data_IF_586808449339
#
_entry.id   IF_586808449339
#
_cell.length_a   1.000
_cell.length_b   1.000
_cell.length_c   1.000
_cell.angle_alpha   90.00
_cell.angle_beta   90.00
_cell.angle_gamma   90.00
#
_symmetry.space_group_name_H-M   'P 1'
#
loop_
_entity.id
_entity.type
_entity.pdbx_description
1 polymer ?
#
# COMPACT_ATOMS: atom_id res chain seq x y z
N UNK A 1 24.18 -11.39 5.11
CA UNK A 1 23.37 -10.39 6.12
C UNK A 1 22.06 -11.19 5.70
N UNK A 2 21.51 -12.33 6.44
CA UNK A 2 19.67 -12.63 5.66
C UNK A 2 18.66 -10.96 6.17
N UNK A 3 18.97 -10.89 5.43
CA UNK A 3 17.79 -9.55 6.12
C UNK A 3 16.34 -10.23 5.13
N UNK A 4 15.78 -10.69 6.03
CA UNK A 4 14.36 -11.30 6.07
C UNK A 4 13.27 -9.98 6.18
N UNK A 5 12.58 -9.82 5.12
CA UNK A 5 11.98 -9.27 4.46
C UNK A 5 10.35 -8.48 5.50
N UNK A 6 9.91 -9.96 6.11
CA UNK A 6 8.80 -9.90 7.66
C UNK A 6 9.24 -8.83 8.59
N UNK A 7 10.56 -8.88 9.00
CA UNK A 7 10.46 -7.58 10.13
C UNK A 7 10.49 -6.21 9.37
N UNK A 8 10.85 -6.23 7.83
CA UNK A 8 10.90 -4.82 6.85
C UNK A 8 9.42 -4.38 6.83
N UNK A 9 8.54 -5.18 6.62
CA UNK A 9 7.45 -5.14 6.54
C UNK A 9 6.48 -4.67 7.83
N UNK A 10 7.09 -5.27 8.65
CA UNK A 10 6.36 -5.09 10.23
C UNK A 10 6.88 -3.40 10.92
N UNK A 11 7.99 -2.81 10.58
CA UNK A 11 8.59 -1.53 10.38
C UNK A 11 7.48 -0.85 9.83
N UNK A 12 7.47 -1.21 8.36
CA UNK A 12 6.39 -0.10 7.15
C UNK A 12 4.97 -0.11 7.73
N UNK A 13 4.48 -1.05 8.25
CA UNK A 13 3.06 -1.20 8.74
C UNK A 13 3.36 -0.29 10.50
N UNK A 14 4.27 -0.61 10.97
CA UNK A 14 4.12 0.69 12.29
C UNK A 14 4.22 1.96 12.01
N UNK A 15 5.38 2.09 10.98
CA UNK A 15 5.55 3.59 10.34
C UNK A 15 4.04 4.06 9.86
N UNK A 16 3.33 3.39 8.82
CA UNK A 16 2.14 3.64 8.56
C UNK A 16 0.80 3.59 9.33
N UNK A 17 0.92 3.30 10.84
CA UNK A 17 0.34 3.63 11.65
C UNK A 17 0.50 4.76 12.46
N UNK A 18 1.94 5.23 12.91
CA UNK A 18 2.29 6.38 13.04
C UNK A 18 1.76 7.57 12.31
N UNK A 19 1.24 7.80 11.07
CA UNK A 19 1.10 8.34 10.29
C UNK A 19 1.81 9.01 9.24
N UNK A 20 3.13 8.47 9.68
CA UNK A 20 4.21 8.81 8.90
C UNK A 20 5.07 8.54 7.24
N UNK A 21 3.95 7.94 6.77
CA UNK A 21 3.95 7.79 5.43
C UNK A 21 2.67 8.18 4.27
N UNK A 22 3.32 8.87 3.35
CA UNK A 22 2.16 9.67 2.66
C UNK A 22 1.67 8.42 1.42
N UNK A 23 0.91 7.48 1.94
CA UNK A 23 0.03 7.07 1.38
C UNK A 23 -0.62 7.95 0.36
N UNK A 24 -1.24 7.04 -1.01
CA UNK A 24 -1.79 8.38 -2.12
C UNK A 24 -2.57 6.80 -2.58
N UNK A 25 -4.29 6.58 -2.70
CA UNK A 25 -4.85 6.34 -3.87
C UNK A 25 -4.72 6.32 -4.96
N UNK A 26 -3.98 5.11 -5.40
CA UNK A 26 -4.44 4.98 -7.00
C UNK A 26 -5.84 4.79 -7.52
N UNK A 27 -6.34 3.19 -6.80
CA UNK A 27 -7.77 3.48 -7.08
C UNK A 27 -8.04 2.77 -6.27
N UNK A 28 -9.43 2.28 -6.71
CA UNK A 28 -10.32 1.50 -5.26
C UNK A 28 -9.31 0.25 -4.29
N UNK A 29 -8.48 -0.24 -5.13
CA UNK A 29 -7.30 -1.10 -4.74
C UNK A 29 -5.99 -1.43 -4.83
N UNK A 30 -5.98 -0.26 -4.79
CA UNK A 30 -4.70 0.17 -5.01
C UNK A 30 -4.13 1.16 -4.41
N UNK A 31 -2.66 1.67 -3.32
CA UNK A 31 -2.36 2.55 -2.94
C UNK A 31 -0.93 2.78 -3.10
N UNK A 32 -0.67 3.80 -3.23
CA UNK A 32 0.95 3.65 -3.71
C UNK A 32 1.78 5.14 -2.58
N UNK A 33 3.19 4.70 -2.51
CA UNK A 33 3.99 5.81 -1.40
C UNK A 33 5.00 5.67 -2.59
N UNK A 34 5.75 7.45 -2.79
CA UNK A 34 6.95 7.17 -3.67
C UNK A 34 7.88 8.09 -2.78
N UNK A 35 9.32 7.54 -2.54
CA UNK A 35 10.04 8.02 -1.67
C UNK A 35 11.31 8.25 -2.83
N UNK A 36 11.90 8.79 -2.55
CA UNK A 36 13.36 9.24 -2.92
C UNK A 36 14.59 9.28 -1.60
N UNK A 37 15.32 8.12 -1.94
CA UNK A 37 16.62 7.60 -1.54
C UNK A 37 18.03 7.35 -2.26
N UNK A 38 18.85 8.27 -1.49
CA UNK A 38 19.71 8.37 -2.16
C UNK A 38 20.38 8.76 -3.97
N UNK A 39 19.09 9.90 -4.13
CA UNK A 39 18.75 10.21 -5.27
C UNK A 39 18.34 9.57 -6.27
N UNK A 40 17.71 8.75 -5.81
CA UNK A 40 16.98 7.60 -6.44
C UNK A 40 15.42 7.55 -5.98
N UNK A 41 14.79 7.69 -7.06
CA UNK A 41 13.29 7.15 -6.42
C UNK A 41 12.61 6.69 -6.80
N UNK A 42 11.91 6.12 -6.02
CA UNK A 42 11.48 4.69 -5.29
C UNK A 42 9.67 4.85 -5.50
N UNK A 43 9.17 3.95 -5.91
CA UNK A 43 7.15 3.68 -6.26
C UNK A 43 7.45 2.36 -5.22
N UNK A 44 6.47 2.36 -4.28
CA UNK A 44 6.29 1.32 -3.62
C UNK A 44 4.42 1.34 -3.47
N UNK A 45 4.01 -0.06 -3.80
CA UNK A 45 2.67 -0.31 -3.89
C UNK A 45 2.31 -1.16 -3.38
N UNK A 46 1.38 -1.22 -3.08
CA UNK A 46 0.40 -2.36 -2.12
C UNK A 46 -0.93 -2.53 -2.56
N UNK A 47 -1.47 -3.43 -3.68
CA UNK A 47 -2.53 -3.95 -4.31
C UNK A 47 -3.47 -5.05 -3.41
N UNK A 48 -4.44 -4.64 -3.16
CA UNK A 48 -5.38 -5.22 -2.48
C UNK A 48 -6.28 -6.83 -3.32
N UNK A 49 -7.60 -7.22 -2.51
CA UNK A 49 -8.14 -7.90 -3.48
C UNK A 49 -8.94 -7.00 -4.47
N UNK A 50 -9.50 -7.11 -5.72
CA UNK A 50 -10.55 -6.28 -6.28
C UNK A 50 -11.79 -5.90 -5.48
N UNK A 51 -12.24 -5.06 -5.05
CA UNK A 51 -13.41 -4.65 -4.87
C UNK A 51 -14.96 -4.28 -5.78
N UNK A 52 -14.50 -5.47 -6.85
CA UNK A 52 -15.45 -5.62 -7.48
C UNK A 52 -16.55 -6.45 -7.42
N UNK A 53 -17.97 -6.13 -7.19
CA UNK A 53 -18.86 -6.96 -6.79
C UNK A 53 -18.98 -8.39 -7.11
N UNK A 54 -19.93 -9.08 -6.08
CA UNK A 54 -20.42 -10.56 -6.38
C UNK A 54 -18.85 -11.60 -7.13
N UNK A 55 -18.27 -12.19 -6.21
CA UNK A 55 -17.43 -13.42 -6.26
C UNK A 55 -18.24 -14.50 -6.07
N UNK A 56 -19.66 -14.66 -7.00
CA UNK A 56 -20.27 -16.00 -6.99
C UNK A 56 -18.82 -17.20 -7.32
N UNK A 57 -18.36 -17.76 -6.16
CA UNK A 57 -17.13 -18.63 -5.96
C UNK A 57 -15.76 -18.04 -5.30
N UNK A 58 -15.67 -18.20 -4.51
CA UNK A 58 -14.07 -18.22 -3.78
C UNK A 58 -13.27 -16.91 -4.00
N UNK A 59 -13.46 -15.79 -4.09
CA UNK A 59 -12.54 -14.24 -3.31
C UNK A 59 -11.66 -14.72 -3.20
N UNK A 60 -10.41 -15.19 -3.48
CA UNK A 60 -8.92 -15.00 -3.58
C UNK A 60 -8.38 -13.47 -2.50
N UNK A 61 -8.33 -13.33 -1.05
CA UNK A 61 -7.85 -12.53 -0.49
C UNK A 61 -6.54 -12.35 -0.37
N UNK A 62 -6.05 -11.87 -1.99
CA UNK A 62 -5.11 -11.44 -2.48
C UNK A 62 -4.41 -9.85 -2.42
N UNK A 63 -2.89 -10.30 -1.99
CA UNK A 63 -2.46 -9.02 -1.70
C UNK A 63 -0.83 -9.04 -2.77
N UNK A 64 -1.23 -7.69 -3.31
CA UNK A 64 0.79 -7.98 -3.92
C UNK A 64 1.49 -6.12 -3.45
N UNK A 65 2.45 -6.10 -3.31
CA UNK A 65 3.40 -5.68 -2.39
C UNK A 65 4.70 -5.59 -3.23
N UNK A 66 4.77 -4.09 -4.12
CA UNK A 66 5.63 -4.05 -4.81
C UNK A 66 6.56 -2.78 -4.58
N UNK A 67 8.09 -3.11 -4.51
CA UNK A 67 8.75 -1.78 -4.77
C UNK A 67 9.72 -1.41 -6.22
N UNK A 68 9.68 -0.70 -6.58
CA UNK A 68 10.02 -0.41 -8.17
C UNK A 68 11.05 0.87 -7.93
N UNK A 69 11.94 1.08 -8.49
CA UNK A 69 12.94 2.09 -8.89
C UNK A 69 12.15 2.90 -10.13
N UNK A 70 12.47 4.44 -9.73
CA UNK A 70 11.71 5.38 -10.88
C UNK A 70 12.03 5.13 -12.23
N UNK A 71 12.70 4.56 -12.62
CA UNK A 71 13.22 3.83 -13.93
C UNK A 71 12.44 2.97 -14.46
N UNK A 72 11.77 2.12 -13.27
CA UNK A 72 10.63 1.36 -13.60
C UNK A 72 11.09 -0.14 -13.74
N UNK A 73 12.53 -0.23 -12.89
CA UNK A 73 12.98 -1.54 -12.26
C UNK A 73 12.17 -2.03 -11.20
N UNK A 74 12.08 -3.82 -11.23
CA UNK A 74 11.33 -3.89 -10.57
C UNK A 74 12.01 -4.73 -8.81
N UNK A 75 12.63 -4.61 -8.30
CA UNK A 75 13.39 -4.40 -6.95
C UNK A 75 12.43 -5.45 -5.76
N UNK A 76 11.38 -5.63 -5.80
CA UNK A 76 10.73 -6.62 -5.23
C UNK A 76 9.31 -6.94 -5.43
N UNK A 77 8.69 -7.90 -5.67
CA UNK A 77 7.18 -8.34 -5.48
C UNK A 77 7.03 -9.42 -4.61
N UNK A 78 6.22 -9.02 -3.76
CA UNK A 78 5.82 -10.18 -2.41
C UNK A 78 4.38 -9.88 -2.76
N UNK A 79 4.03 -11.59 -3.42
CA UNK A 79 2.23 -11.75 -3.39
C UNK A 79 2.13 -12.73 -2.09
N UNK A 80 0.77 -12.48 -1.55
CA UNK A 80 0.56 -12.68 -0.38
C UNK A 80 -1.03 -13.32 -0.55
N UNK A 81 -1.46 -14.27 -0.20
CA UNK A 81 -2.89 -15.18 0.40
C UNK A 81 -2.26 -16.38 1.11
N UNK A 82 -3.69 -17.00 1.14
CA UNK A 82 -3.70 -18.08 1.99
C UNK A 82 -2.72 -19.34 1.73
N UNK A 83 -2.44 -19.55 0.19
CA UNK A 83 -1.41 -20.58 -0.40
C UNK A 83 -0.44 -20.21 -0.71
N UNK A 84 0.01 -18.76 -0.51
CA UNK A 84 0.99 -18.32 -1.06
C UNK A 84 1.85 -17.44 -0.17
N UNK A 85 2.59 -17.19 0.19
CA UNK A 85 3.35 -16.81 1.35
C UNK A 85 2.31 -16.01 2.71
N UNK A 86 2.21 -17.10 3.07
CA UNK A 86 0.42 -16.88 3.84
C UNK A 86 1.22 -16.05 5.18
N UNK A 87 2.35 -16.51 5.72
CA UNK A 87 2.47 -15.40 7.02
C UNK A 87 2.57 -13.98 6.68
N UNK A 88 2.62 -13.95 5.40
CA UNK A 88 2.41 -12.10 5.25
C UNK A 88 1.04 -11.72 5.27
N UNK A 89 0.27 -12.90 5.27
CA UNK A 89 -1.34 -12.16 4.12
C UNK A 89 -1.47 -11.48 5.57
N UNK A 90 -1.76 -11.11 6.76
CA UNK A 90 -2.23 -10.60 7.58
C UNK A 90 -1.30 -8.82 7.78
N UNK A 91 0.02 -9.19 7.33
CA UNK A 91 0.48 -8.15 7.90
C UNK A 91 0.45 -7.32 6.21
N UNK A 92 0.48 -7.72 5.10
CA UNK A 92 -0.17 -7.02 4.38
C UNK A 92 -1.73 -6.77 4.25
N UNK A 93 -2.43 -7.30 4.66
CA UNK A 93 -4.04 -6.62 4.80
C UNK A 93 -3.95 -5.88 5.68
N UNK A 94 -3.45 -5.97 6.88
CA UNK A 94 -3.45 -4.47 7.88
C UNK A 94 -2.61 -3.19 7.36
N UNK A 95 -1.34 -3.57 6.60
CA UNK A 95 -0.91 -2.83 5.78
C UNK A 95 -1.97 -2.03 4.60
N UNK A 96 -2.46 -2.17 3.95
CA UNK A 96 -3.55 -2.03 3.00
C UNK A 96 -4.58 -1.66 3.71
N UNK A 97 -5.74 -1.43 4.47
CA UNK A 97 -6.48 -1.21 5.23
C UNK A 97 -5.83 0.52 5.81
N UNK A 98 -4.95 0.41 6.53
CA UNK A 98 -4.64 1.41 7.35
C UNK A 98 -3.67 2.35 6.08
N UNK A 99 -3.24 2.46 5.55
CA UNK A 99 -2.91 3.17 4.42
C UNK A 99 -3.73 3.64 3.30
N UNK A 100 -5.01 2.52 2.99
CA UNK A 100 -5.90 3.09 1.97
C UNK A 100 -7.11 3.99 2.98
N UNK A 101 -7.20 3.71 4.35
CA UNK A 101 -7.79 4.76 5.42
C UNK A 101 -7.18 6.30 5.39
N UNK A 102 -5.86 6.23 5.70
CA UNK A 102 -4.63 7.50 5.80
C UNK A 102 -5.30 8.45 4.86
N UNK A 103 -5.09 7.57 3.47
CA UNK A 103 -5.23 7.85 1.98
C UNK A 103 -6.74 8.97 2.05
N UNK A 104 -7.80 8.41 2.32
CA UNK A 104 -9.37 9.12 2.35
C UNK A 104 -9.10 10.25 3.28
N UNK A 105 -8.72 10.31 4.18
CA UNK A 105 -8.85 11.44 5.10
C UNK A 105 -7.95 12.54 4.59
N UNK A 106 -6.34 12.00 3.58
CA UNK A 106 -6.08 13.47 3.16
C UNK A 106 -7.12 14.12 1.75
N UNK A 107 -7.73 13.23 1.43
CA UNK A 107 -8.00 13.64 0.27
C UNK A 107 -9.63 14.37 0.63
N UNK A 108 -10.20 14.52 1.95
CA UNK A 108 -11.43 14.84 2.57
C UNK A 108 -10.71 16.68 2.64
N UNK A 109 -9.27 16.39 3.47
CA UNK A 109 -9.14 17.53 3.72
C UNK A 109 -8.77 18.45 2.87
N UNK A 110 -8.24 17.78 1.35
CA UNK A 110 -7.75 18.32 0.32
C UNK A 110 -9.21 19.06 -0.35
N UNK A 111 -10.40 18.44 -0.47
CA UNK A 111 -11.42 18.79 -0.50
C UNK A 111 -12.20 20.44 0.09
N UNK A 112 -12.06 20.31 1.59
CA UNK A 112 -12.88 21.12 2.55
C UNK A 112 -11.27 22.35 2.44
N UNK A 113 -10.36 22.19 1.89
CA UNK A 113 -9.52 23.15 1.49
C UNK A 113 -9.95 24.11 0.27
N UNK A 114 -10.15 23.08 -0.60
CA UNK A 114 -10.94 23.43 -2.47
C UNK A 114 -11.95 24.23 -2.11
N UNK A 115 -12.68 24.04 -1.18
CA UNK A 115 -14.22 24.06 -1.09
C UNK A 115 -14.52 26.14 -0.40
N UNK A 116 -13.19 26.04 0.63
CA UNK A 116 -13.11 27.20 1.25
C UNK A 116 -12.66 28.20 0.68
N UNK A 117 -11.64 27.90 -0.28
CA UNK A 117 -10.77 28.91 -1.32
C UNK A 117 -11.75 29.36 -2.44
N UNK A 118 -12.75 28.76 -2.45
CA UNK A 118 -14.26 29.19 -3.45
C UNK A 118 -15.11 30.85 -3.15
N UNK A 119 -14.92 31.21 -1.87
CA UNK A 119 -15.39 32.41 -1.37
C UNK A 119 -13.97 33.33 -1.02
#
# INVERSE_FOLDING_TARGET
>A
MDFSIKPQIEKLLAKTKEGKISWMQVNKNTIRWTSTIDNELYIITIQGPALLGISTTGAIDQFIFTIQSGSGELLLQLQSNAMTNPEFQPLLKELFQIAFSNSRNKTASVLDKLIDNLG
#
